data_IF_091169401433
#
_entry.id   IF_091169401433
#
_cell.length_a   1.000
_cell.length_b   1.000
_cell.length_c   1.000
_cell.angle_alpha   90.00
_cell.angle_beta   90.00
_cell.angle_gamma   90.00
#
_symmetry.space_group_name_H-M   'P 1'
#
loop_
_entity.id
_entity.type
_entity.pdbx_description
1 polymer ?
#
# COMPACT_ATOMS: atom_id res chain seq x y z
N UNK A 1 10.00 -19.84 9.28
CA UNK A 1 10.20 -18.72 7.75
C UNK A 1 8.50 -18.24 8.11
N UNK A 2 8.67 -17.20 7.96
CA UNK A 2 7.18 -16.20 7.40
C UNK A 2 7.26 -15.42 6.60
N UNK A 3 6.10 -15.48 6.03
CA UNK A 3 5.83 -14.34 5.01
C UNK A 3 4.90 -13.19 4.99
N UNK A 4 4.84 -12.32 4.05
CA UNK A 4 3.95 -11.12 3.93
C UNK A 4 3.23 -10.71 2.89
N UNK A 5 1.82 -10.63 2.86
CA UNK A 5 1.29 -10.81 1.47
C UNK A 5 0.47 -8.92 1.66
N UNK A 6 1.23 -8.11 1.19
CA UNK A 6 0.97 -6.81 0.99
C UNK A 6 -0.28 -6.80 -0.16
N UNK A 7 -1.83 -6.26 0.12
CA UNK A 7 -2.64 -6.20 -0.96
C UNK A 7 -3.53 -5.17 -0.81
N UNK A 8 -3.62 -4.55 -2.16
CA UNK A 8 -4.95 -3.47 -2.19
C UNK A 8 -5.92 -3.42 -3.17
N UNK A 9 -6.84 -2.98 -2.58
CA UNK A 9 -8.41 -2.97 -3.17
C UNK A 9 -8.84 -1.91 -3.65
N UNK A 10 -9.99 -2.29 -4.95
CA UNK A 10 -10.63 -1.30 -5.10
C UNK A 10 -11.60 -1.00 -4.35
N UNK A 11 -12.41 0.19 -4.39
CA UNK A 11 -13.79 0.28 -3.65
C UNK A 11 -14.48 -0.67 -4.00
N UNK A 12 -15.01 -1.82 -4.64
CA UNK A 12 -15.76 -2.81 -4.71
C UNK A 12 -15.10 -4.44 -3.77
N UNK A 13 -13.87 -3.72 -2.85
CA UNK A 13 -13.09 -4.90 -2.63
C UNK A 13 -12.06 -6.18 -3.43
N UNK A 14 -12.32 -5.52 -4.64
CA UNK A 14 -11.22 -6.47 -5.42
C UNK A 14 -9.84 -6.19 -5.16
N UNK A 15 -9.03 -7.03 -5.32
CA UNK A 15 -7.60 -6.95 -5.32
C UNK A 15 -7.00 -6.70 -6.73
N UNK A 16 -6.68 -5.46 -6.67
CA UNK A 16 -5.79 -4.91 -7.57
C UNK A 16 -4.76 -5.02 -7.37
N UNK A 17 -3.89 -5.49 -6.42
CA UNK A 17 -2.50 -5.32 -5.95
C UNK A 17 -1.76 -6.05 -5.33
N UNK A 18 -0.67 -7.16 -5.43
CA UNK A 18 -0.53 -7.93 -4.16
C UNK A 18 0.95 -7.60 -4.29
N UNK A 19 1.59 -8.02 -3.14
CA UNK A 19 2.89 -7.82 -3.50
C UNK A 19 3.50 -8.84 -1.97
N UNK A 20 4.31 -9.79 -2.18
CA UNK A 20 4.56 -11.24 -0.99
C UNK A 20 6.04 -10.53 -1.22
N UNK A 21 6.57 -10.22 0.82
CA UNK A 21 7.59 -10.22 0.86
C UNK A 21 7.96 -11.09 2.18
N UNK A 22 9.10 -11.13 2.63
CA UNK A 22 9.92 -12.28 3.76
C UNK A 22 9.20 -11.13 4.95
N UNK A 23 8.76 -12.40 5.80
CA UNK A 23 7.71 -11.52 7.08
C UNK A 23 8.60 -10.52 8.08
N UNK A 24 9.85 -10.52 8.11
CA UNK A 24 10.94 -9.51 8.61
C UNK A 24 11.01 -7.91 7.66
N UNK A 25 10.13 -7.85 6.55
CA UNK A 25 10.09 -6.88 5.72
C UNK A 25 8.81 -5.90 6.19
N UNK A 26 9.57 -4.48 6.51
CA UNK A 26 8.75 -3.43 7.07
C UNK A 26 7.36 -3.13 6.27
N UNK A 27 6.31 -3.07 6.38
CA UNK A 27 4.80 -2.76 5.88
C UNK A 27 5.14 -1.65 5.29
N UNK A 28 5.86 -0.57 5.44
CA UNK A 28 6.23 0.85 4.53
C UNK A 28 6.84 0.34 3.40
N UNK A 29 7.86 -0.86 3.45
CA UNK A 29 8.65 -0.86 1.94
C UNK A 29 7.33 -1.88 1.09
N UNK A 30 6.38 -2.87 1.58
CA UNK A 30 5.48 -3.16 1.01
C UNK A 30 4.54 -2.17 0.45
N UNK A 31 4.04 -1.14 1.13
CA UNK A 31 3.09 0.19 0.47
C UNK A 31 3.97 0.48 -0.20
N UNK A 32 5.21 0.93 -0.23
CA UNK A 32 5.98 1.51 -1.44
C UNK A 32 5.61 0.98 -2.77
N UNK A 33 5.37 -0.41 -2.61
CA UNK A 33 5.37 -0.79 -3.98
C UNK A 33 3.81 -0.99 -4.32
N UNK A 34 2.97 -1.15 -3.32
CA UNK A 34 1.33 -0.76 -3.66
C UNK A 34 0.89 0.39 -4.19
N UNK A 35 1.61 1.44 -3.39
CA UNK A 35 1.06 2.74 -4.28
C UNK A 35 1.90 3.91 -5.22
N UNK A 36 3.24 2.75 -5.65
CA UNK A 36 3.35 3.25 -6.89
C UNK A 36 2.45 3.58 -8.23
N UNK A 37 2.51 4.33 -9.20
CA UNK A 37 1.91 4.50 -9.98
C UNK A 37 0.05 4.20 -9.84
N UNK A 38 -0.45 4.80 -8.90
CA UNK A 38 -1.84 4.84 -8.77
C UNK A 38 -2.37 5.76 -9.83
N UNK A 39 -3.40 5.35 -10.00
CA UNK A 39 -4.28 5.78 -11.56
C UNK A 39 -4.90 7.37 -10.87
N UNK A 40 -4.80 7.57 -11.84
CA UNK A 40 -5.17 9.12 -11.38
C UNK A 40 -6.26 9.58 -11.29
N UNK A 41 -7.56 8.84 -11.33
CA UNK A 41 -8.86 8.89 -10.46
C UNK A 41 -8.57 8.33 -9.20
N UNK A 42 -7.44 8.00 -8.27
CA UNK A 42 -7.71 7.86 -6.95
C UNK A 42 -7.77 9.01 -6.36
N UNK A 43 -8.77 8.47 -5.83
CA UNK A 43 -9.01 10.38 -5.12
C UNK A 43 -8.73 10.14 -3.34
N UNK A 44 -8.84 8.37 -2.74
CA UNK A 44 -8.87 8.35 -1.62
C UNK A 44 -8.15 7.07 -1.15
N UNK A 45 -7.24 6.94 -0.25
CA UNK A 45 -6.31 5.64 0.14
C UNK A 45 -6.72 5.90 1.63
N UNK A 46 -7.70 4.32 1.61
CA UNK A 46 -7.52 4.07 3.48
C UNK A 46 -6.53 2.77 3.71
N UNK A 47 -6.01 2.73 4.21
CA UNK A 47 -5.05 1.86 5.29
C UNK A 47 -4.90 1.36 6.72
N UNK A 48 -4.44 0.52 6.61
CA UNK A 48 -3.80 -0.31 8.20
C UNK A 48 -3.10 0.98 8.90
N UNK A 49 -3.20 0.68 10.38
CA UNK A 49 -2.23 1.42 11.17
C UNK A 49 -0.96 1.35 11.07
N UNK A 50 -0.57 -0.08 10.83
CA UNK A 50 1.17 -0.10 10.28
C UNK A 50 1.25 0.66 8.83
N UNK A 51 0.51 1.41 8.27
CA UNK A 51 0.76 1.68 6.83
C UNK A 51 0.62 3.47 6.74
N UNK A 52 0.50 4.03 8.37
CA UNK A 52 0.60 5.07 9.21
C UNK A 52 1.89 6.32 9.35
N UNK A 53 2.51 6.17 8.10
CA UNK A 53 3.18 7.10 8.22
C UNK A 53 3.30 8.47 7.71
N UNK A 54 4.22 9.64 8.03
CA UNK A 54 4.06 11.08 7.81
C UNK A 54 4.94 10.95 5.73
N UNK A 55 5.51 9.83 5.71
CA UNK A 55 5.78 9.93 4.53
C UNK A 55 4.84 9.24 3.52
N UNK A 56 3.99 8.28 3.74
CA UNK A 56 3.00 7.98 2.94
C UNK A 56 1.79 9.19 2.61
N UNK A 57 1.71 9.96 3.67
CA UNK A 57 1.23 10.87 3.50
C UNK A 57 1.73 11.93 2.31
N UNK A 58 2.66 12.85 2.61
CA UNK A 58 3.17 13.27 1.86
C UNK A 58 3.49 13.03 0.43
N UNK A 59 3.98 11.45 -0.28
CA UNK A 59 3.85 10.95 -1.37
C UNK A 59 2.28 10.83 -2.00
N UNK A 60 1.45 10.93 -0.95
CA UNK A 60 -0.24 11.26 -1.62
C UNK A 60 -0.33 12.76 -2.04
N UNK A 61 0.48 13.36 -1.11
CA UNK A 61 -0.15 14.58 -1.16
C UNK A 61 0.67 15.70 -2.42
N UNK A 62 1.96 14.68 -3.07
CA UNK A 62 2.68 15.06 -4.21
C UNK A 62 2.17 14.46 -5.30
N UNK A 63 1.17 13.44 -5.02
CA UNK A 63 1.02 12.71 -6.64
C UNK A 63 -0.52 13.95 -7.30
#
# INVERSE_FOLDING_TARGET
MNSKLHAMCDDQGRLVRLHLTAGQVSDFKGADVLLADLPAETEEIIGDRGYDSNRIRLLLAER
#
